data_IF_530945428216
#
_entry.id   IF_530945428216
#
_cell.length_a   1.000
_cell.length_b   1.000
_cell.length_c   1.000
_cell.angle_alpha   90.00
_cell.angle_beta   90.00
_cell.angle_gamma   90.00
#
_symmetry.space_group_name_H-M   'P 1'
#
loop_
_entity.id
_entity.type
_entity.pdbx_description
1 polymer ?
#
# COMPACT_ATOMS: atom_id res chain seq x y z
N UNK A 1 -23.82 53.45 8.36
CA UNK A 1 -24.63 52.81 6.75
C UNK A 1 -23.82 51.71 6.41
N UNK A 2 -24.02 50.42 6.26
CA UNK A 2 -22.95 49.23 6.02
C UNK A 2 -23.14 49.31 4.45
N UNK A 3 -22.49 49.62 3.80
CA UNK A 3 -22.13 49.77 2.18
C UNK A 3 -22.33 48.41 1.40
N UNK A 4 -23.99 48.29 1.14
CA UNK A 4 -24.74 46.96 0.17
C UNK A 4 -23.79 47.06 -0.68
N UNK A 5 -22.68 48.06 -1.41
CA UNK A 5 -22.18 47.63 -2.78
C UNK A 5 -21.06 46.18 -2.47
N UNK A 6 -20.44 46.63 -1.15
CA UNK A 6 -19.04 45.95 -0.24
C UNK A 6 -19.57 44.73 0.28
N UNK A 7 -20.73 44.43 0.11
CA UNK A 7 -21.41 42.73 0.95
C UNK A 7 -21.94 42.44 -0.14
N UNK A 8 -22.27 43.04 -1.48
CA UNK A 8 -22.56 42.39 -2.45
C UNK A 8 -21.18 42.06 -3.63
N UNK A 9 -20.18 42.89 -3.52
CA UNK A 9 -18.86 42.50 -3.82
C UNK A 9 -18.39 40.90 -3.20
N UNK A 10 -18.31 40.86 -1.61
CA UNK A 10 -17.65 39.89 -1.30
C UNK A 10 -18.68 38.23 -1.48
N UNK A 11 -20.36 39.04 -1.17
CA UNK A 11 -21.09 37.66 -1.54
C UNK A 11 -20.69 36.96 -2.93
N UNK A 12 -20.53 37.96 -3.81
CA UNK A 12 -20.44 37.65 -5.85
C UNK A 12 -19.31 36.89 -5.43
N UNK A 13 -18.15 37.35 -5.16
CA UNK A 13 -16.59 36.67 -5.04
C UNK A 13 -16.62 35.47 -4.20
N UNK A 14 -17.25 35.03 -3.24
CA UNK A 14 -17.53 33.96 -2.76
C UNK A 14 -18.15 32.94 -3.41
N UNK A 15 -19.70 33.54 -3.78
CA UNK A 15 -19.87 32.69 -4.85
C UNK A 15 -19.52 32.47 -6.25
N UNK A 16 -18.84 32.89 -6.48
CA UNK A 16 -18.02 32.69 -8.00
C UNK A 16 -16.62 31.93 -7.48
N UNK A 17 -16.20 31.68 -6.69
CA UNK A 17 -15.35 30.84 -6.04
C UNK A 17 -15.72 29.37 -6.00
N UNK A 18 -16.68 29.38 -5.24
CA UNK A 18 -16.80 27.74 -4.90
C UNK A 18 -17.58 27.31 -6.14
N UNK A 19 -18.50 27.85 -6.82
CA UNK A 19 -18.97 27.46 -8.58
C UNK A 19 -17.76 27.17 -9.47
N UNK A 20 -16.38 27.86 -9.00
CA UNK A 20 -15.37 27.73 -10.13
C UNK A 20 -14.28 26.88 -9.22
N UNK A 21 -14.54 26.14 -8.13
CA UNK A 21 -13.93 25.59 -6.81
C UNK A 21 -13.23 24.18 -8.32
N UNK A 22 -12.54 23.66 -7.79
CA UNK A 22 -11.63 22.60 -8.08
C UNK A 22 -11.98 21.37 -7.49
N UNK A 23 -13.02 21.20 -6.75
CA UNK A 23 -13.38 20.83 -5.30
C UNK A 23 -14.82 20.69 -5.94
N UNK A 24 -15.38 19.48 -5.92
CA UNK A 24 -16.55 19.29 -5.79
C UNK A 24 -17.15 19.19 -4.64
N UNK A 25 -18.01 20.41 -4.38
CA UNK A 25 -18.61 20.95 -3.28
C UNK A 25 -20.18 20.40 -3.33
N UNK A 26 -20.59 19.82 -1.75
CA UNK A 26 -22.36 20.11 -1.86
C UNK A 26 -22.78 19.77 -0.60
N UNK A 27 -23.88 19.93 -0.37
CA UNK A 27 -24.25 19.91 1.02
C UNK A 27 -25.91 18.92 0.71
N UNK A 28 -25.47 18.05 1.84
CA UNK A 28 -26.79 16.90 2.11
C UNK A 28 -27.63 17.18 3.01
N UNK A 29 -28.79 17.43 3.06
CA UNK A 29 -30.11 17.66 4.36
C UNK A 29 -30.88 16.86 3.73
N UNK A 30 -31.60 15.92 4.90
CA UNK A 30 -32.95 15.58 5.11
C UNK A 30 -32.60 14.54 3.40
N UNK A 31 -32.00 13.96 3.19
CA UNK A 31 -31.74 12.46 2.70
C UNK A 31 -31.44 13.14 1.03
N UNK A 32 -31.42 15.36 0.96
CA UNK A 32 -31.35 15.39 -0.08
C UNK A 32 -30.60 16.56 -0.43
N UNK A 33 -29.63 16.91 -1.33
CA UNK A 33 -28.83 17.05 -1.86
C UNK A 33 -29.04 18.62 -2.28
N UNK A 34 -29.34 19.19 -1.54
CA UNK A 34 -29.65 21.11 -1.27
C UNK A 34 -28.91 21.96 -1.96
N UNK A 35 -27.28 21.64 -2.39
CA UNK A 35 -27.04 22.41 -2.57
C UNK A 35 -25.24 21.82 -3.37
N UNK A 36 -24.88 22.17 -4.86
CA UNK A 36 -23.90 21.46 -5.46
C UNK A 36 -23.16 22.35 -5.83
N UNK A 37 -21.48 22.77 -6.19
CA UNK A 37 -21.02 23.66 -7.22
C UNK A 37 -21.09 22.69 -8.46
N UNK A 38 -20.52 23.67 -9.92
CA UNK A 38 -20.29 23.28 -11.23
C UNK A 38 -19.49 22.50 -10.91
N UNK A 39 -18.90 22.07 -10.30
CA UNK A 39 -17.28 20.85 -10.90
C UNK A 39 -17.93 19.41 -10.46
N UNK A 40 -19.08 19.19 -9.66
CA UNK A 40 -19.89 18.20 -8.77
C UNK A 40 -20.98 18.05 -10.39
N UNK A 41 -21.87 19.13 -10.66
CA UNK A 41 -22.19 19.11 -12.03
C UNK A 41 -21.84 18.29 -13.25
N UNK A 42 -21.02 19.17 -13.53
CA UNK A 42 -19.79 18.46 -14.56
C UNK A 42 -18.91 17.05 -14.55
N UNK A 43 -18.95 17.00 -13.25
CA UNK A 43 -18.51 15.61 -12.68
C UNK A 43 -19.60 14.51 -13.17
N UNK A 44 -20.77 14.86 -12.28
CA UNK A 44 -21.37 13.64 -12.29
C UNK A 44 -22.24 13.44 -13.50
N UNK A 45 -22.36 14.53 -14.66
CA UNK A 45 -23.06 14.62 -15.78
C UNK A 45 -24.67 14.88 -15.44
N UNK A 46 -25.56 15.24 -14.21
CA UNK A 46 -26.53 15.18 -13.91
C UNK A 46 -26.90 16.79 -13.78
N UNK A 47 -28.27 17.60 -14.13
CA UNK A 47 -28.77 18.37 -13.44
C UNK A 47 -28.38 18.68 -11.91
N UNK A 48 -29.12 19.54 -11.57
CA UNK A 48 -29.11 20.11 -10.51
C UNK A 48 -30.46 19.65 -10.22
N UNK A 49 -31.42 19.83 -10.56
CA UNK A 49 -32.86 19.17 -10.55
C UNK A 49 -33.06 17.95 -10.72
N UNK A 50 -32.05 16.69 -10.85
CA UNK A 50 -31.88 15.46 -10.78
C UNK A 50 -31.27 15.15 -9.49
N UNK A 51 -30.14 15.84 -9.41
CA UNK A 51 -29.88 15.67 -8.07
C UNK A 51 -30.67 15.97 -6.78
N UNK A 52 -31.46 17.24 -6.86
CA UNK A 52 -32.17 17.18 -5.36
C UNK A 52 -33.02 15.85 -5.23
N UNK A 53 -33.12 14.86 -6.05
CA UNK A 53 -34.44 13.91 -5.42
C UNK A 53 -33.86 13.56 -4.07
N UNK A 54 -35.11 13.21 -3.55
CA UNK A 54 -34.81 12.08 -2.60
C UNK A 54 -33.69 11.21 -2.41
N UNK A 55 -33.14 10.69 -1.53
CA UNK A 55 -32.13 9.61 -2.08
C UNK A 55 -31.05 9.38 -2.98
N UNK A 56 -31.53 10.37 -3.92
CA UNK A 56 -30.34 10.46 -4.91
C UNK A 56 -28.85 9.67 -4.84
N UNK A 57 -28.45 10.41 -4.22
CA UNK A 57 -26.94 10.55 -2.94
C UNK A 57 -26.93 8.71 -3.11
N UNK A 58 -27.66 7.83 -2.85
CA UNK A 58 -27.63 6.39 -2.52
C UNK A 58 -27.57 5.76 -4.23
N UNK A 59 -28.54 6.63 -5.31
CA UNK A 59 -28.03 5.77 -6.54
C UNK A 59 -27.31 5.36 -6.90
N UNK A 60 -26.32 6.79 -6.77
CA UNK A 60 -25.38 6.86 -7.43
C UNK A 60 -23.40 6.66 -6.60
N UNK A 61 -23.82 6.31 -5.64
CA UNK A 61 -22.87 5.28 -4.97
C UNK A 61 -23.00 3.62 -5.77
N UNK A 62 -21.72 3.16 -5.78
CA UNK A 62 -21.45 1.64 -5.97
C UNK A 62 -21.81 0.94 -4.71
N UNK A 63 -22.77 -0.27 -5.46
CA UNK A 63 -23.15 -1.40 -4.64
C UNK A 63 -22.73 -1.00 -2.95
N UNK A 64 -20.99 -1.63 -3.26
CA UNK A 64 -20.40 -2.39 -2.49
C UNK A 64 -20.04 -1.58 -1.49
N UNK A 65 -20.20 0.06 -2.08
CA UNK A 65 -19.37 0.77 -0.91
C UNK A 65 -20.94 1.44 -0.28
N UNK A 66 -21.72 1.33 -0.65
CA UNK A 66 -23.48 2.09 -0.15
C UNK A 66 -23.11 1.81 1.62
N UNK A 67 -23.07 0.54 1.86
CA UNK A 67 -23.40 0.07 3.70
C UNK A 67 -22.29 1.03 3.90
N UNK A 68 -20.94 0.80 3.68
CA UNK A 68 -20.44 1.61 4.64
C UNK A 68 -20.59 3.40 4.61
N UNK A 69 -20.54 3.95 3.23
CA UNK A 69 -20.83 5.05 2.84
C UNK A 69 -22.30 5.41 4.39
N UNK A 70 -23.33 4.58 4.12
CA UNK A 70 -24.62 4.87 4.54
C UNK A 70 -24.41 4.60 5.99
N UNK A 71 -23.20 3.81 6.76
CA UNK A 71 -22.96 3.69 7.93
C UNK A 71 -22.49 5.06 8.71
N UNK A 72 -21.36 5.60 7.69
CA UNK A 72 -20.96 7.36 8.22
C UNK A 72 -21.56 8.35 8.50
N UNK A 73 -22.59 8.18 7.42
CA UNK A 73 -23.59 9.56 7.34
C UNK A 73 -24.64 9.03 8.97
N UNK A 74 -25.27 7.94 8.95
CA UNK A 74 -25.72 7.87 10.09
C UNK A 74 -24.94 8.33 11.27
N UNK A 75 -23.87 7.67 11.21
CA UNK A 75 -23.11 7.89 12.54
C UNK A 75 -22.89 9.33 13.00
N UNK A 76 -22.43 10.01 12.08
CA UNK A 76 -22.22 10.90 12.07
C UNK A 76 -23.64 11.87 12.58
N UNK A 77 -24.89 11.78 12.05
CA UNK A 77 -26.29 12.15 12.52
C UNK A 77 -26.24 11.98 13.97
N UNK A 78 -26.24 10.50 14.21
CA UNK A 78 -26.73 10.56 15.52
C UNK A 78 -25.57 10.91 16.38
N UNK A 79 -24.18 10.60 16.27
CA UNK A 79 -23.42 11.42 17.33
C UNK A 79 -23.21 12.74 17.58
N UNK A 80 -23.75 13.74 16.63
CA UNK A 80 -23.56 14.72 16.73
C UNK A 80 -22.13 15.35 16.97
N UNK A 81 -21.25 14.35 17.20
CA UNK A 81 -19.93 15.19 16.73
C UNK A 81 -19.42 15.69 15.29
N UNK A 82 -18.77 17.00 15.53
CA UNK A 82 -18.04 17.88 14.43
C UNK A 82 -16.75 17.49 13.94
N UNK A 83 -16.72 15.92 13.69
CA UNK A 83 -15.51 15.22 13.29
C UNK A 83 -16.11 15.37 11.85
N UNK A 84 -14.72 15.62 11.32
CA UNK A 84 -14.66 15.41 9.66
C UNK A 84 -14.32 13.65 9.55
N UNK A 85 -15.12 13.21 8.62
CA UNK A 85 -14.31 12.18 7.83
C UNK A 85 -14.44 11.98 6.72
N UNK A 86 -13.17 11.44 6.60
CA UNK A 86 -12.76 11.27 5.11
C UNK A 86 -12.89 9.14 4.69
N UNK A 87 -13.27 9.31 3.46
CA UNK A 87 -12.86 7.96 2.84
C UNK A 87 -13.77 7.82 1.52
N UNK A 88 -13.20 6.65 1.16
CA UNK A 88 -13.10 6.65 -0.63
C UNK A 88 -14.02 5.65 -1.58
N UNK A 89 -14.94 6.38 -2.42
CA UNK A 89 -15.97 5.10 -2.60
C UNK A 89 -16.46 5.46 -3.97
N UNK A 90 -16.64 4.74 -4.96
CA UNK A 90 -16.95 4.79 -6.12
C UNK A 90 -18.38 5.49 -6.51
N UNK A 91 -18.65 6.17 -7.67
CA UNK A 91 -20.00 6.37 -7.53
C UNK A 91 -20.01 6.54 -9.16
N UNK A 92 -21.10 6.27 -9.13
CA UNK A 92 -22.48 6.22 -10.75
C UNK A 92 -22.31 7.32 -11.55
N UNK A 93 -21.73 7.75 -12.83
CA UNK A 93 -22.01 9.06 -13.44
C UNK A 93 -23.04 8.78 -14.38
N UNK A 94 -23.56 9.62 -14.97
CA UNK A 94 -24.80 9.81 -15.76
C UNK A 94 -24.43 8.93 -17.38
N UNK A 95 -23.05 9.17 -18.04
CA UNK A 95 -22.48 7.80 -18.64
C UNK A 95 -22.57 6.65 -18.38
N UNK A 96 -22.70 5.97 -17.11
CA UNK A 96 -22.88 4.31 -16.65
C UNK A 96 -21.03 4.03 -16.57
N UNK A 97 -20.42 5.35 -15.95
CA UNK A 97 -18.86 4.85 -15.60
C UNK A 97 -19.33 4.98 -14.24
N UNK A 98 -18.48 3.85 -13.70
CA UNK A 98 -17.88 4.40 -12.37
C UNK A 98 -16.41 5.10 -12.30
N UNK A 99 -16.41 5.79 -10.77
CA UNK A 99 -15.64 6.63 -11.16
C UNK A 99 -14.94 6.32 -9.37
N UNK A 100 -14.19 6.96 -8.84
CA UNK A 100 -13.21 6.85 -7.74
C UNK A 100 -12.87 7.96 -7.40
N UNK A 101 -13.93 8.32 -6.25
CA UNK A 101 -13.97 9.36 -5.28
C UNK A 101 -13.60 9.60 -4.09
N UNK A 102 -12.82 10.48 -3.04
CA UNK A 102 -11.90 10.42 -1.95
C UNK A 102 -13.42 11.93 -1.50
N UNK A 103 -13.94 11.33 -0.48
CA UNK A 103 -15.01 11.92 -0.09
C UNK A 103 -14.59 13.21 1.34
N UNK A 104 -14.69 13.95 1.89
CA UNK A 104 -14.37 14.78 3.07
C UNK A 104 -15.74 14.87 3.20
N UNK A 105 -16.15 15.05 4.44
CA UNK A 105 -17.33 15.52 5.08
C UNK A 105 -17.30 15.77 6.04
N UNK A 106 -18.33 16.83 6.68
CA UNK A 106 -18.79 17.51 8.06
C UNK A 106 -19.94 17.86 8.59
N UNK A 107 -20.49 17.64 9.77
CA UNK A 107 -21.61 18.23 10.02
C UNK A 107 -21.46 19.95 10.10
N UNK A 108 -22.93 20.38 9.96
CA UNK A 108 -22.91 21.65 10.44
C UNK A 108 -24.43 22.13 10.89
N UNK A 109 -24.89 23.09 11.02
CA UNK A 109 -26.16 23.12 11.06
C UNK A 109 -26.82 24.31 10.04
N UNK A 110 -28.19 24.28 9.24
CA UNK A 110 -28.04 25.49 8.35
C UNK A 110 -29.86 25.05 8.53
N UNK A 111 -30.72 26.48 8.46
CA UNK A 111 -32.07 26.27 9.04
C UNK A 111 -32.39 25.54 10.21
N UNK A 112 -31.27 25.66 11.26
CA UNK A 112 -31.71 25.28 12.71
C UNK A 112 -31.76 23.39 12.73
N UNK A 113 -31.47 22.83 11.49
CA UNK A 113 -31.62 21.41 11.69
C UNK A 113 -30.16 21.31 10.72
N UNK A 114 -29.69 20.03 11.45
CA UNK A 114 -28.10 19.34 10.96
C UNK A 114 -27.94 19.32 8.99
N UNK A 115 -27.09 19.36 9.12
CA UNK A 115 -26.65 19.25 7.18
C UNK A 115 -25.31 18.84 7.33
N UNK A 116 -24.72 18.24 5.84
CA UNK A 116 -23.59 17.40 5.70
C UNK A 116 -23.03 18.18 4.80
N UNK A 117 -21.68 18.89 4.96
CA UNK A 117 -21.06 19.47 3.57
C UNK A 117 -20.02 18.10 3.56
N UNK A 118 -20.20 18.11 2.48
CA UNK A 118 -18.98 17.19 1.53
C UNK A 118 -17.97 17.68 0.70
N UNK A 119 -17.11 17.34 0.52
CA UNK A 119 -16.51 17.62 -0.75
C UNK A 119 -15.55 16.71 -1.23
N UNK A 120 -15.64 16.19 -2.90
CA UNK A 120 -15.36 15.52 -3.35
C UNK A 120 -14.07 15.70 -4.25
N UNK A 121 -13.06 14.63 -4.15
CA UNK A 121 -12.24 14.58 -5.18
C UNK A 121 -12.26 13.41 -6.06
N UNK A 122 -12.00 13.60 -7.39
CA UNK A 122 -12.03 12.42 -8.31
C UNK A 122 -10.01 11.98 -8.35
N UNK A 123 -10.29 10.52 -7.70
CA UNK A 123 -8.56 10.15 -7.75
C UNK A 123 -8.49 8.99 -8.90
N UNK A 124 -7.35 8.88 -8.74
CA UNK A 124 -7.22 7.57 -9.96
C UNK A 124 -7.56 5.99 -8.92
N UNK A 125 -7.65 5.47 -9.46
CA UNK A 125 -8.22 3.97 -9.18
C UNK A 125 -7.25 3.24 -7.75
N UNK A 126 -7.86 3.16 -7.54
CA UNK A 126 -6.58 2.73 -5.75
C UNK A 126 -5.95 1.50 -6.47
N UNK A 127 -4.86 1.24 -7.21
CA UNK A 127 -3.74 0.33 -7.19
C UNK A 127 -3.35 -0.30 -5.94
N UNK A 128 -3.65 -1.75 -5.81
CA UNK A 128 -3.38 -2.61 -5.07
C UNK A 128 -2.09 -2.47 -4.49
N UNK A 129 -1.55 -2.87 -3.60
CA UNK A 129 0.30 -2.85 -2.91
C UNK A 129 0.49 -3.45 -3.85
N UNK A 130 1.22 -3.78 -4.98
CA UNK A 130 2.05 -4.34 -6.11
C UNK A 130 3.72 -3.41 -5.91
N UNK A 131 4.66 -4.45 -5.01
CA UNK A 131 6.35 -4.53 -5.13
C UNK A 131 6.46 -3.92 -6.52
N UNK A 132 6.37 -2.87 -6.67
CA UNK A 132 6.87 -1.79 -7.77
C UNK A 132 8.80 -2.49 -8.47
N UNK A 133 8.72 -3.21 -9.40
CA UNK A 133 10.50 -3.27 -10.22
C UNK A 133 10.46 -1.91 -10.80
N UNK A 134 11.90 -2.35 -10.89
CA UNK A 134 12.61 -0.82 -11.63
C UNK A 134 12.03 -0.49 -13.16
N UNK A 135 11.18 -0.81 -13.66
CA UNK A 135 11.07 -0.93 -14.78
C UNK A 135 9.59 -0.34 -15.91
N UNK A 136 9.06 0.27 -14.76
CA UNK A 136 7.55 0.43 -15.45
C UNK A 136 7.68 1.75 -15.88
N UNK A 137 8.78 2.29 -16.09
CA UNK A 137 8.83 3.83 -16.72
C UNK A 137 8.48 4.17 -18.06
N UNK A 138 8.11 3.15 -19.02
CA UNK A 138 8.13 3.04 -20.05
C UNK A 138 6.81 2.81 -21.05
N UNK A 139 5.43 3.36 -19.93
CA UNK A 139 4.18 3.18 -20.61
C UNK A 139 3.26 4.08 -20.26
N UNK A 140 3.17 5.45 -20.84
CA UNK A 140 2.77 6.36 -21.00
C UNK A 140 2.28 6.95 -22.28
N UNK A 141 1.23 6.38 -23.14
CA UNK A 141 1.05 6.92 -24.33
C UNK A 141 -0.70 6.35 -24.73
N UNK A 142 -1.04 6.94 -23.70
CA UNK A 142 -2.73 6.26 -23.71
C UNK A 142 -3.67 7.52 -23.28
N UNK A 143 -3.06 8.53 -22.75
CA UNK A 143 -3.42 9.69 -22.40
C UNK A 143 -4.19 10.72 -23.57
N UNK A 144 -3.58 10.49 -24.86
CA UNK A 144 -3.58 11.49 -26.36
C UNK A 144 -5.18 11.05 -26.84
N UNK A 145 -5.59 10.37 -27.04
CA UNK A 145 -7.06 9.99 -27.29
C UNK A 145 -8.22 10.42 -26.67
N UNK A 146 -8.55 10.56 -25.18
CA UNK A 146 -9.89 11.37 -24.82
C UNK A 146 -9.95 12.92 -24.56
N UNK A 147 -9.37 13.41 -25.72
CA UNK A 147 -9.17 15.30 -25.10
C UNK A 147 -9.64 15.70 -26.30
N UNK A 148 -10.01 15.12 -27.12
CA UNK A 148 -10.29 15.32 -29.12
C UNK A 148 -12.25 15.93 -28.77
N UNK A 149 -12.68 15.42 -28.04
CA UNK A 149 -14.06 15.58 -28.08
C UNK A 149 -14.62 16.99 -27.14
N UNK A 150 -14.59 17.83 -26.98
CA UNK A 150 -15.55 19.12 -26.47
C UNK A 150 -15.34 20.46 -26.99
N UNK A 151 -15.76 20.71 -27.76
CA UNK A 151 -16.69 22.01 -27.99
C UNK A 151 -18.39 21.87 -28.01
N UNK A 152 -18.84 22.40 -27.34
CA UNK A 152 -19.96 23.26 -27.60
C UNK A 152 -20.30 24.40 -26.57
N UNK A 153 -20.65 25.93 -27.09
CA UNK A 153 -21.44 27.11 -26.37
C UNK A 153 -21.50 27.51 -25.27
N UNK A 154 -21.20 28.98 -25.18
CA UNK A 154 -21.79 29.64 -23.98
C UNK A 154 -22.87 30.34 -25.22
N UNK A 155 -24.37 30.24 -24.57
CA UNK A 155 -25.10 31.49 -24.87
C UNK A 155 -26.18 32.18 -23.63
N UNK A 156 -25.61 33.41 -23.29
CA UNK A 156 -26.38 34.84 -23.16
C UNK A 156 -27.36 35.29 -22.00
N UNK A 157 -27.04 35.54 -20.96
CA UNK A 157 -28.03 36.18 -20.24
C UNK A 157 -29.04 37.31 -21.15
N UNK A 158 -29.83 37.28 -21.26
CA UNK A 158 -30.88 38.25 -21.77
C UNK A 158 -30.85 40.11 -20.60
N UNK A 159 -31.12 40.93 -21.20
CA UNK A 159 -30.90 42.08 -20.19
C UNK A 159 -32.55 42.39 -19.58
N UNK A 160 -32.71 42.53 -18.52
CA UNK A 160 -34.17 42.73 -18.05
C UNK A 160 -34.67 44.13 -18.20
N UNK A 161 -35.50 44.57 -19.31
CA UNK A 161 -35.65 46.19 -19.21
C UNK A 161 -36.54 46.53 -17.91
N UNK A 162 -36.86 47.99 -17.54
CA UNK A 162 -37.21 48.54 -16.97
C UNK A 162 -38.76 47.94 -16.41
N UNK A 163 -38.68 48.15 -15.36
CA UNK A 163 -40.60 48.15 -15.19
C UNK A 163 -41.58 46.51 -15.05
N UNK A 164 -41.34 46.13 -13.98
CA UNK A 164 -42.21 45.40 -13.49
C UNK A 164 -41.72 44.49 -12.34
N UNK A 165 -42.55 44.09 -11.29
CA UNK A 165 -42.71 43.28 -10.19
C UNK A 165 -41.83 43.66 -8.94
N UNK A 166 -42.30 43.91 -8.00
CA UNK A 166 -41.33 44.25 -6.73
C UNK A 166 -41.57 42.77 -6.03
N UNK A 167 -42.86 41.87 -6.72
CA UNK A 167 -42.96 40.40 -5.93
C UNK A 167 -41.76 39.68 -6.52
N UNK A 168 -41.24 39.66 -7.83
CA UNK A 168 -39.90 38.74 -7.95
C UNK A 168 -38.56 39.40 -7.36
N UNK A 169 -38.50 40.37 -7.38
CA UNK A 169 -37.34 41.18 -6.62
C UNK A 169 -36.70 40.48 -5.12
N UNK A 170 -38.11 40.23 -4.51
CA UNK A 170 -38.20 39.69 -2.67
C UNK A 170 -37.59 37.83 -3.28
N UNK A 171 -38.36 37.20 -4.05
CA UNK A 171 -38.01 35.80 -4.60
C UNK A 171 -36.40 35.65 -4.58
N UNK A 172 -36.18 36.54 -5.64
CA UNK A 172 -34.69 36.77 -6.09
C UNK A 172 -33.46 37.05 -5.22
N UNK A 173 -33.77 37.92 -4.13
CA UNK A 173 -32.94 38.45 -2.89
C UNK A 173 -33.01 37.21 -1.98
N UNK A 174 -34.40 36.40 -1.99
CA UNK A 174 -34.29 35.72 -0.78
C UNK A 174 -33.27 34.14 -1.34
N UNK A 175 -34.12 33.90 -2.80
CA UNK A 175 -32.43 33.06 -3.14
C UNK A 175 -31.07 33.01 -3.27
N UNK A 176 -30.85 34.47 -3.39
CA UNK A 176 -29.54 35.54 -3.35
C UNK A 176 -28.98 35.31 -2.09
N UNK A 177 -29.82 35.06 -0.54
CA UNK A 177 -29.78 35.28 0.55
C UNK A 177 -29.69 33.56 1.20
N UNK A 178 -30.40 32.98 0.75
CA UNK A 178 -30.09 31.81 0.86
C UNK A 178 -28.62 30.72 0.07
N UNK A 179 -28.88 31.44 -0.96
CA UNK A 179 -27.55 31.01 -1.80
C UNK A 179 -26.30 31.14 -0.75
N UNK A 180 -26.34 32.56 -0.58
CA UNK A 180 -25.03 32.90 0.17
C UNK A 180 -24.47 32.70 1.83
N UNK A 181 -25.77 32.23 2.59
CA UNK A 181 -25.62 31.99 3.76
C UNK A 181 -25.35 30.35 3.52
N UNK A 182 -26.18 29.91 2.46
CA UNK A 182 -24.81 28.40 2.35
C UNK A 182 -23.71 28.35 1.68
N UNK A 183 -23.16 29.37 0.97
CA UNK A 183 -22.06 29.60 0.66
C UNK A 183 -20.96 30.18 2.45
N UNK A 184 -21.28 30.91 2.96
CA UNK A 184 -20.47 30.94 3.74
C UNK A 184 -20.47 30.61 4.60
N UNK A 185 -21.20 29.29 4.82
CA UNK A 185 -21.26 28.11 5.97
C UNK A 185 -20.23 27.01 4.92
N UNK A 186 -20.45 26.66 3.57
CA UNK A 186 -19.48 26.18 2.94
C UNK A 186 -18.05 26.52 3.04
N UNK A 187 -17.24 27.77 3.13
CA UNK A 187 -16.41 28.23 3.55
C UNK A 187 -15.48 27.69 4.60
N UNK A 188 -16.55 28.54 5.52
CA UNK A 188 -16.21 28.21 6.84
C UNK A 188 -16.30 27.05 7.21
N UNK A 189 -16.33 25.83 6.50
CA UNK A 189 -16.31 24.54 6.74
C UNK A 189 -15.37 23.53 6.10
N UNK A 190 -14.88 24.12 4.76
CA UNK A 190 -13.67 23.22 3.83
C UNK A 190 -12.53 22.88 5.39
N UNK A 191 -12.18 22.25 5.22
CA UNK A 191 -10.51 21.72 6.23
C UNK A 191 -9.68 22.35 5.27
N UNK A 192 -9.14 22.40 4.28
CA UNK A 192 -8.06 23.46 2.98
C UNK A 192 -8.21 24.76 3.34
N UNK A 193 -6.93 25.30 3.45
CA UNK A 193 -6.79 26.80 2.51
C UNK A 193 -7.10 27.00 0.75
N UNK A 194 -8.49 27.58 1.15
CA UNK A 194 -8.84 28.52 -0.41
C UNK A 194 -7.87 29.49 -0.41
N UNK A 195 -7.43 29.80 -1.36
CA UNK A 195 -6.87 30.98 -2.18
C UNK A 195 -7.43 30.94 -3.17
N UNK A 196 -6.92 32.47 -3.32
CA UNK A 196 -7.20 33.24 -5.31
C UNK A 196 -6.21 33.95 -4.88
N UNK A 197 -5.60 34.41 -6.14
CA UNK A 197 -4.42 35.18 -6.29
C UNK A 197 -4.65 35.92 -7.63
N UNK A 198 -3.86 37.54 -7.61
CA UNK A 198 -4.58 38.33 -9.30
C UNK A 198 -2.81 37.70 -9.84
N UNK A 199 -2.99 38.00 -10.88
CA UNK A 199 -1.95 37.99 -12.39
C UNK A 199 -0.70 38.24 -11.42
N UNK A 200 -0.59 39.47 -10.20
CA UNK A 200 0.88 39.61 -9.65
C UNK A 200 1.52 38.73 -8.22
N UNK A 201 0.46 37.78 -8.14
CA UNK A 201 0.67 37.01 -7.47
C UNK A 201 -0.13 37.55 -5.82
N UNK A 202 -0.93 38.55 -6.08
CA UNK A 202 -1.03 39.40 -4.65
C UNK A 202 -2.57 38.31 -4.21
N UNK A 203 -3.09 38.07 -2.80
CA UNK A 203 -3.65 37.79 -2.76
C UNK A 203 -4.98 38.39 -2.57
N UNK A 204 -6.24 37.77 -3.20
CA UNK A 204 -7.61 38.40 -3.59
C UNK A 204 -8.82 37.90 -2.56
N UNK A 205 -8.97 36.26 -1.91
CA UNK A 205 -9.13 35.71 -1.26
C UNK A 205 -8.11 34.66 -0.66
N UNK A 206 -8.77 34.58 0.73
CA UNK A 206 -8.07 33.39 1.31
C UNK A 206 -9.36 33.27 2.33
N UNK A 207 -9.60 31.57 2.48
CA UNK A 207 -10.46 31.37 3.69
C UNK A 207 -10.38 30.98 4.92
N UNK A 208 -10.62 30.97 6.27
CA UNK A 208 -10.56 31.48 7.46
C UNK A 208 -9.25 30.43 7.89
N UNK A 209 -9.69 28.81 7.75
CA UNK A 209 -8.98 28.33 7.52
C UNK A 209 -6.94 28.64 7.51
N UNK A 210 -6.77 29.61 6.54
CA UNK A 210 -4.92 30.14 6.25
C UNK A 210 -4.68 30.59 8.28
N UNK A 211 -5.84 30.55 8.86
CA UNK A 211 -5.39 30.73 10.91
C UNK A 211 -4.65 29.21 11.16
N UNK A 212 -6.18 28.07 10.77
CA UNK A 212 -5.04 26.79 11.62
C UNK A 212 -3.71 26.32 10.58
N UNK A 213 -3.67 26.72 9.51
CA UNK A 213 -2.43 26.00 8.68
C UNK A 213 -1.26 26.71 8.81
N UNK A 214 -1.73 27.93 8.87
CA UNK A 214 -0.28 29.14 8.32
C UNK A 214 -0.27 29.98 9.50
N UNK A 215 -1.47 30.54 10.51
CA UNK A 215 -1.45 31.22 11.71
C UNK A 215 -1.56 32.74 11.42
N UNK A 216 -1.72 33.06 10.22
CA UNK A 216 -2.00 34.39 10.11
C UNK A 216 -4.00 33.90 9.95
N UNK A 217 -4.62 35.32 9.71
CA UNK A 217 -6.07 35.61 9.72
C UNK A 217 -5.73 35.92 7.94
N UNK A 218 -6.64 35.37 7.46
CA UNK A 218 -6.87 36.00 5.73
C UNK A 218 -6.86 37.60 5.74
N UNK A 219 -7.54 38.39 6.91
CA UNK A 219 -7.30 39.84 6.57
C UNK A 219 -5.92 40.42 6.76
N UNK A 220 -5.01 39.72 7.81
CA UNK A 220 -3.50 39.87 7.33
C UNK A 220 -3.16 39.53 5.92
N UNK A 221 -3.50 38.65 5.26
CA UNK A 221 -2.83 37.88 3.85
C UNK A 221 -3.40 38.67 3.22
N UNK A 222 -4.78 39.56 2.92
CA UNK A 222 -5.24 40.05 1.62
C UNK A 222 -4.49 41.46 1.22
N UNK A 223 -3.99 41.21 -0.16
CA UNK A 223 -3.48 42.27 -0.45
C UNK A 223 -1.99 42.33 -0.71
N UNK A 224 -1.17 41.47 0.02
CA UNK A 224 0.30 40.75 0.32
C UNK A 224 0.60 39.92 -0.68
N UNK A 225 1.60 39.96 -1.29
CA UNK A 225 2.22 38.74 -2.29
C UNK A 225 2.65 37.72 -1.90
N UNK A 226 1.36 36.63 -2.43
CA UNK A 226 1.77 34.84 -2.11
C UNK A 226 3.17 34.06 -2.43
N UNK A 227 4.32 34.97 -2.56
CA UNK A 227 5.33 34.39 -3.01
C UNK A 227 5.80 34.76 -2.23
N UNK A 228 5.60 35.53 -1.37
CA UNK A 228 6.84 35.85 0.33
C UNK A 228 6.46 35.14 1.19
N UNK A 229 5.72 34.50 0.73
CA UNK A 229 5.40 32.96 2.16
C UNK A 229 5.46 31.97 1.71
N UNK A 230 6.21 31.61 0.80
CA UNK A 230 6.82 30.47 0.36
C UNK A 230 8.80 30.46 -0.12
N UNK A 231 9.14 29.38 0.73
CA UNK A 231 10.38 29.06 0.52
C UNK A 231 11.27 29.39 -0.32
N UNK A 232 12.22 29.90 0.02
CA UNK A 232 13.26 30.37 -0.78
C UNK A 232 13.46 29.55 -2.45
N UNK A 233 13.64 28.68 -1.83
CA UNK A 233 14.19 27.13 -2.66
C UNK A 233 13.00 26.69 -3.23
N UNK A 234 11.98 27.18 -3.06
CA UNK A 234 10.57 26.62 -3.33
C UNK A 234 9.85 27.41 -4.56
N UNK A 235 10.55 27.94 -4.67
CA UNK A 235 9.76 29.65 -5.75
C UNK A 235 10.09 29.29 -7.04
N UNK A 236 11.31 28.92 -7.65
CA UNK A 236 11.48 28.40 -8.87
C UNK A 236 10.48 27.04 -9.03
N UNK A 237 10.51 26.46 -8.58
CA UNK A 237 9.25 25.71 -8.50
C UNK A 237 7.77 25.46 -9.14
N UNK A 238 7.09 26.62 -7.98
CA UNK A 238 5.93 27.16 -7.78
C UNK A 238 5.98 28.14 -9.22
N UNK A 239 6.73 29.14 -9.40
CA UNK A 239 6.57 30.02 -10.31
C UNK A 239 6.77 29.09 -11.74
N UNK A 240 7.41 28.25 -11.83
CA UNK A 240 7.16 27.05 -13.25
C UNK A 240 5.93 26.45 -13.45
N UNK A 241 5.70 26.04 -12.42
CA UNK A 241 3.83 25.49 -12.55
C UNK A 241 2.86 26.49 -12.60
N UNK A 242 2.85 27.75 -12.10
CA UNK A 242 1.94 28.45 -12.38
C UNK A 242 1.93 29.37 -13.92
N UNK A 243 3.40 29.43 -14.83
CA UNK A 243 3.54 29.29 -15.63
C UNK A 243 3.17 28.62 -16.74
N UNK A 244 3.51 27.34 -16.66
CA UNK A 244 2.73 25.97 -16.89
C UNK A 244 0.94 26.28 -16.78
N UNK A 245 0.62 26.79 -15.54
CA UNK A 245 -1.30 26.46 -15.00
C UNK A 245 -1.52 27.61 -16.68
N UNK A 246 -0.73 28.69 -16.89
CA UNK A 246 -1.21 29.87 -17.20
C UNK A 246 -1.16 29.38 -19.18
N UNK A 247 -0.44 28.78 -19.44
CA UNK A 247 0.10 28.15 -20.92
C UNK A 247 -1.29 27.53 -21.49
N UNK A 248 -0.89 26.39 -20.10
CA UNK A 248 -1.77 25.06 -20.75
C UNK A 248 -2.91 25.41 -20.05
N UNK A 249 -3.60 26.59 -19.78
CA UNK A 249 -4.79 26.17 -18.93
C UNK A 249 -5.46 24.91 -18.23
N UNK A 250 -4.75 24.92 -17.45
CA UNK A 250 -4.49 23.53 -16.61
C UNK A 250 -4.55 23.40 -15.25
N UNK A 251 -5.28 22.35 -14.85
CA UNK A 251 -5.02 22.61 -13.12
C UNK A 251 -3.62 21.88 -12.68
N UNK A 252 -2.45 22.58 -12.21
CA UNK A 252 -1.49 22.25 -11.37
C UNK A 252 -1.61 21.49 -9.95
N UNK A 253 -0.59 20.64 -9.62
CA UNK A 253 -0.15 20.53 -8.90
C UNK A 253 1.41 20.46 -8.60
N UNK A 254 1.79 20.92 -6.67
CA UNK A 254 2.87 21.74 -6.44
C UNK A 254 2.87 21.53 -5.13
N UNK A 255 3.91 20.78 -4.04
CA UNK A 255 4.29 20.70 -3.03
C UNK A 255 5.45 21.46 -2.69
N UNK A 256 5.64 22.17 -1.70
CA UNK A 256 6.49 23.24 -1.44
C UNK A 256 6.23 23.25 -0.05
N UNK A 257 7.36 24.61 0.87
CA UNK A 257 7.31 24.72 2.15
C UNK A 257 6.38 26.68 2.09
N UNK A 258 5.42 26.28 2.77
CA UNK A 258 5.09 27.10 3.37
C UNK A 258 5.05 28.45 4.41
N UNK A 259 5.73 29.67 5.09
CA UNK A 259 5.92 29.76 6.00
C UNK A 259 4.86 30.31 6.63
N UNK A 260 4.86 29.80 7.96
CA UNK A 260 3.93 30.11 9.21
C UNK A 260 4.20 31.51 9.79
N UNK A 261 3.09 32.10 10.73
CA UNK A 261 3.74 33.26 11.05
C UNK A 261 4.48 33.38 12.44
N UNK A 262 4.77 32.29 13.03
CA UNK A 262 5.88 32.41 13.78
C UNK A 262 7.70 31.84 13.55
N UNK A 263 7.44 31.90 11.86
CA UNK A 263 8.60 31.76 10.99
C UNK A 263 9.30 30.75 10.68
N UNK A 264 8.40 29.27 10.90
CA UNK A 264 8.59 28.23 10.43
C UNK A 264 8.58 27.83 9.67
N UNK A 265 8.66 26.63 8.61
CA UNK A 265 7.94 26.25 7.42
C UNK A 265 7.09 25.03 7.84
N UNK A 266 6.36 24.99 6.73
CA UNK A 266 4.69 24.19 7.04
C UNK A 266 4.92 23.25 5.19
N UNK A 267 5.24 22.26 5.57
CA UNK A 267 4.95 21.16 4.29
C UNK A 267 3.38 21.42 3.47
N UNK A 268 3.25 21.92 2.77
CA UNK A 268 1.74 21.99 1.83
C UNK A 268 1.75 21.51 0.76
N UNK A 269 0.94 21.22 -0.11
CA UNK A 269 0.53 20.50 -1.39
C UNK A 269 -0.95 21.62 -1.80
N UNK A 270 -0.51 22.16 -2.62
CA UNK A 270 -1.99 23.08 -3.45
C UNK A 270 -1.93 22.34 -4.78
N UNK A 271 -3.26 22.16 -4.90
CA UNK A 271 -3.97 22.11 -6.36
C UNK A 271 -4.60 23.51 -7.07
N UNK A 272 -4.29 24.10 -7.76
CA UNK A 272 -4.70 24.87 -8.29
C UNK A 272 -4.74 25.37 -10.05
N UNK A 273 -5.24 26.23 -10.59
CA UNK A 273 -5.68 26.66 -12.09
C UNK A 273 -6.07 28.12 -12.18
N UNK A 274 -6.11 28.22 -13.04
CA UNK A 274 -6.50 29.53 -13.64
C UNK A 274 -7.84 29.94 -14.25
N UNK A 275 -8.19 31.09 -13.82
CA UNK A 275 -10.00 31.22 -14.87
C UNK A 275 -9.81 32.75 -14.82
N UNK A 276 -10.62 33.87 -15.95
CA UNK A 276 -10.46 34.98 -16.00
C UNK A 276 -11.89 35.04 -15.55
N UNK A 277 -11.66 36.31 -15.23
CA UNK A 277 -12.75 37.58 -14.85
C UNK A 277 -12.59 38.74 -15.30
N UNK A 278 -13.47 39.22 -16.00
CA UNK A 278 -13.65 40.35 -16.87
C UNK A 278 -12.65 40.40 -17.75
N UNK A 279 -11.59 39.85 -18.34
CA UNK A 279 -10.74 39.65 -19.18
C UNK A 279 -9.13 39.27 -18.27
N UNK A 280 -9.55 39.45 -16.97
CA UNK A 280 -8.09 39.64 -16.15
C UNK A 280 -8.07 38.03 -15.63
N UNK A 281 -6.69 37.64 -16.07
CA UNK A 281 -6.32 36.15 -15.07
C UNK A 281 -6.28 35.97 -13.69
N UNK A 282 -6.74 35.39 -13.38
CA UNK A 282 -6.40 35.02 -11.61
C UNK A 282 -6.22 33.25 -11.58
N UNK A 283 -5.54 32.98 -10.36
CA UNK A 283 -5.32 31.72 -9.89
C UNK A 283 -6.21 31.76 -8.63
N UNK A 284 -6.53 30.16 -8.82
CA UNK A 284 -7.32 29.87 -7.55
C UNK A 284 -7.03 28.12 -7.29
N UNK A 285 -6.57 27.93 -5.53
CA UNK A 285 -6.10 27.32 -5.24
C UNK A 285 -6.41 26.47 -4.04
N UNK A 286 -5.90 25.28 -3.39
CA UNK A 286 -6.71 24.99 -2.67
C UNK A 286 -5.42 23.75 -1.83
N UNK A 287 -5.00 24.87 -0.72
CA UNK A 287 -3.60 24.62 -0.04
C UNK A 287 -4.04 23.68 0.56
N UNK A 288 -3.45 22.38 1.21
CA UNK A 288 -3.37 21.20 2.03
C UNK A 288 -2.11 21.18 3.08
N UNK A 289 -2.07 20.79 4.34
CA UNK A 289 -1.27 20.74 4.54
C UNK A 289 -0.76 19.11 4.63
N UNK A 290 0.60 18.78 4.39
CA UNK A 290 1.21 17.37 4.40
C UNK A 290 1.82 17.37 5.12
N UNK A 291 1.64 17.73 6.55
CA UNK A 291 2.98 17.50 7.33
C UNK A 291 3.08 15.91 8.01
N UNK A 292 2.05 15.07 8.90
CA UNK A 292 0.83 14.07 8.78
C UNK A 292 1.73 13.08 7.69
N UNK A 293 1.35 13.30 6.35
CA UNK A 293 1.83 12.68 5.23
C UNK A 293 3.27 12.50 5.21
N UNK A 294 4.13 13.33 5.34
CA UNK A 294 5.43 13.53 5.28
C UNK A 294 6.31 12.52 6.46
N UNK A 295 5.90 12.92 7.63
CA UNK A 295 5.88 11.85 8.37
C UNK A 295 6.02 10.40 8.39
N UNK A 296 4.85 10.03 7.75
CA UNK A 296 4.78 8.82 7.56
C UNK A 296 5.12 8.21 6.21
N UNK A 297 5.61 9.25 5.45
CA UNK A 297 6.56 8.50 4.20
C UNK A 297 7.96 8.43 5.02
N UNK A 298 8.70 9.35 5.64
CA UNK A 298 9.66 9.25 6.33
C UNK A 298 9.98 7.40 7.25
N UNK A 299 8.96 7.70 8.28
CA UNK A 299 8.78 6.52 8.75
C UNK A 299 9.06 5.34 8.12
N UNK A 300 8.28 5.06 7.24
CA UNK A 300 8.04 3.95 5.62
C UNK A 300 9.07 3.98 5.66
N UNK A 301 9.71 5.09 4.95
CA UNK A 301 11.63 5.19 4.37
C UNK A 301 12.39 4.40 5.42
N UNK A 302 12.71 4.94 6.58
CA UNK A 302 13.37 4.57 7.30
C UNK A 302 13.28 2.94 7.71
N UNK A 303 11.97 2.37 7.75
CA UNK A 303 11.71 0.90 8.14
C UNK A 303 11.98 -0.13 7.39
N UNK A 304 11.97 0.79 5.63
CA UNK A 304 12.78 0.04 4.84
C UNK A 304 14.44 -0.16 4.63
N UNK A 305 14.77 0.81 4.69
CA UNK A 305 16.36 1.04 4.85
C UNK A 305 16.86 -0.48 6.14
N UNK A 306 16.27 -0.03 7.53
CA UNK A 306 16.37 -1.21 8.28
C UNK A 306 16.00 -2.46 7.90
N UNK A 307 14.89 -2.84 7.38
CA UNK A 307 14.89 -4.06 6.47
C UNK A 307 15.61 -4.56 5.82
N UNK A 308 16.10 -3.99 4.46
CA UNK A 308 17.14 -4.06 3.61
C UNK A 308 18.72 -4.49 4.45
N UNK A 309 19.16 -3.33 5.72
CA UNK A 309 20.50 -4.18 6.39
C UNK A 309 19.84 -5.15 6.81
N UNK A 310 19.31 -5.41 7.37
CA UNK A 310 18.83 -7.00 8.46
C UNK A 310 19.03 -8.30 7.40
N UNK A 311 17.94 -7.81 6.53
CA UNK A 311 18.14 -8.71 5.14
C UNK A 311 19.76 -9.40 4.51
N UNK A 312 20.42 -8.39 4.39
CA UNK A 312 22.20 -8.07 4.08
C UNK A 312 22.82 -9.09 5.07
N UNK A 313 22.84 -8.72 6.42
CA UNK A 313 22.97 -9.33 7.78
C UNK A 313 22.85 -10.91 7.68
N UNK A 314 21.64 -10.61 7.62
CA UNK A 314 20.74 -12.24 7.33
C UNK A 314 21.48 -13.23 6.14
N UNK A 315 21.73 -12.87 4.96
CA UNK A 315 22.37 -13.18 4.00
C UNK A 315 23.66 -13.71 4.07
N UNK A 316 24.38 -12.93 4.75
CA UNK A 316 26.28 -13.26 5.09
C UNK A 316 26.09 -14.02 6.26
N UNK A 317 25.32 -14.21 7.56
CA UNK A 317 24.93 -14.99 8.48
C UNK A 317 24.92 -16.74 7.81
N UNK A 318 23.97 -16.70 6.62
CA UNK A 318 23.34 -17.73 6.29
C UNK A 318 24.63 -18.65 5.36
N UNK A 319 25.25 -17.69 4.89
CA UNK A 319 26.41 -17.91 3.27
C UNK A 319 27.92 -18.69 4.64
N UNK A 320 27.85 -17.92 5.86
CA UNK A 320 28.90 -18.22 6.38
C UNK A 320 28.28 -20.13 7.42
N UNK A 321 27.70 -20.21 7.53
CA UNK A 321 26.50 -21.37 7.70
C UNK A 321 26.89 -22.43 7.46
N UNK A 322 26.06 -22.21 5.87
CA UNK A 322 26.50 -23.36 4.82
C UNK A 322 27.73 -23.61 4.49
N UNK A 323 28.75 -22.64 4.51
CA UNK A 323 29.91 -23.19 4.56
C UNK A 323 30.63 -24.02 5.51
N UNK A 324 30.26 -23.42 7.25
CA UNK A 324 30.61 -24.10 8.26
C UNK A 324 29.84 -25.73 7.97
N UNK A 325 28.76 -26.04 7.59
CA UNK A 325 27.74 -27.22 7.12
C UNK A 325 28.48 -27.99 6.14
N UNK A 326 29.14 -27.55 5.02
CA UNK A 326 30.12 -27.66 4.05
C UNK A 326 31.26 -28.67 4.48
N UNK A 327 31.76 -28.12 5.54
CA UNK A 327 33.48 -28.23 5.92
C UNK A 327 33.15 -29.51 6.79
N UNK A 328 32.25 -29.49 7.89
CA UNK A 328 31.81 -30.29 8.79
C UNK A 328 31.48 -31.66 7.99
N UNK A 329 30.58 -31.56 6.96
CA UNK A 329 30.15 -32.66 5.74
C UNK A 329 31.47 -33.40 5.61
N UNK A 330 32.34 -32.34 4.88
CA UNK A 330 33.90 -33.36 3.95
C UNK A 330 34.39 -33.82 5.20
N UNK A 331 34.65 -33.38 6.41
CA UNK A 331 35.76 -33.68 7.36
C UNK A 331 34.71 -35.36 8.05
N UNK A 332 33.63 -34.92 8.13
CA UNK A 332 32.93 -36.31 8.28
C UNK A 332 32.96 -37.72 7.53
N UNK A 333 32.93 -37.45 5.84
CA UNK A 333 33.44 -37.79 4.82
C UNK A 333 34.16 -38.58 5.46
N UNK A 334 35.57 -37.58 4.76
CA UNK A 334 36.84 -38.13 4.95
C UNK A 334 37.13 -39.49 6.15
N UNK A 335 36.50 -39.00 7.67
CA UNK A 335 36.67 -39.82 8.30
C UNK A 335 36.21 -41.30 7.94
N UNK A 336 34.87 -41.29 7.67
CA UNK A 336 34.14 -42.39 7.48
C UNK A 336 35.04 -43.53 6.21
N UNK A 337 35.50 -42.50 5.03
CA UNK A 337 36.12 -43.22 3.86
C UNK A 337 37.47 -43.67 3.99
N UNK A 338 38.27 -43.06 4.95
CA UNK A 338 39.20 -43.43 5.23
C UNK A 338 39.61 -44.58 6.33
N UNK A 339 38.65 -44.60 6.95
CA UNK A 339 38.11 -45.81 7.72
C UNK A 339 39.08 -47.16 7.30
N UNK A 340 39.90 -48.20 8.21
CA UNK A 340 40.39 -49.27 7.96
C UNK A 340 39.37 -50.27 8.01
N UNK A 341 38.72 -49.91 8.72
CA UNK A 341 36.87 -50.91 9.83
C UNK A 341 35.93 -50.26 8.29
N UNK A 342 35.66 -51.44 7.46
CA UNK A 342 34.41 -51.04 7.43
C UNK A 342 33.07 -51.05 8.04
N UNK A 343 32.29 -49.62 7.35
CA UNK A 343 31.18 -49.21 7.65
C UNK A 343 29.88 -49.24 7.15
N UNK A 344 29.19 -50.20 7.70
CA UNK A 344 28.11 -50.01 7.10
C UNK A 344 26.66 -49.55 8.06
N UNK A 345 25.71 -48.47 7.74
CA UNK A 345 24.14 -47.85 8.56
C UNK A 345 23.64 -48.75 7.50
N UNK A 346 22.47 -49.65 8.62
CA UNK A 346 21.09 -50.28 7.68
C UNK A 346 19.85 -49.99 8.37
N UNK A 347 18.90 -49.77 7.67
CA UNK A 347 17.49 -49.44 8.69
C UNK A 347 17.13 -50.67 9.23
N UNK A 348 15.88 -50.75 10.29
CA UNK A 348 15.51 -52.16 10.78
C UNK A 348 14.78 -52.78 9.94
N UNK A 349 14.70 -53.13 8.29
CA UNK A 349 14.42 -53.66 7.70
C UNK A 349 15.63 -54.61 6.76
N UNK A 350 16.75 -54.04 7.65
CA UNK A 350 17.81 -54.85 7.07
C UNK A 350 18.85 -54.21 5.59
N UNK A 351 17.80 -53.04 5.27
CA UNK A 351 18.28 -52.51 4.10
C UNK A 351 19.59 -51.82 4.12
N UNK A 352 20.36 -51.96 3.56
CA UNK A 352 21.71 -51.03 3.40
C UNK A 352 21.58 -49.24 3.29
N UNK A 353 21.74 -48.13 3.92
CA UNK A 353 21.63 -46.70 3.58
C UNK A 353 22.70 -46.18 3.33
N UNK A 354 23.64 -46.79 3.81
CA UNK A 354 25.45 -46.49 3.61
C UNK A 354 26.22 -47.16 3.67
N UNK A 355 27.26 -47.42 3.30
CA UNK A 355 28.59 -48.35 3.48
C UNK A 355 30.09 -47.04 3.25
N UNK A 356 31.17 -47.51 3.87
CA UNK A 356 32.11 -46.20 3.56
C UNK A 356 33.23 -48.02 2.25
N UNK A 357 34.03 -46.60 1.55
CA UNK A 357 35.10 -47.95 0.62
C UNK A 357 35.64 -49.31 1.31
N UNK A 358 36.07 -48.87 2.60
CA UNK A 358 36.86 -50.40 3.25
C UNK A 358 35.33 -51.35 3.11
N UNK A 359 34.06 -51.18 3.19
CA UNK A 359 32.84 -52.19 2.72
C UNK A 359 33.14 -52.60 1.41
N UNK A 360 33.46 -51.52 0.54
CA UNK A 360 33.51 -51.85 -0.68
C UNK A 360 35.15 -53.10 -1.03
N UNK A 361 35.77 -52.41 -0.26
CA UNK A 361 37.43 -53.67 -0.82
C UNK A 361 36.80 -54.82 -0.28
N UNK A 362 36.24 -55.00 1.14
CA UNK A 362 35.81 -56.53 1.71
C UNK A 362 35.22 -57.25 1.49
N UNK A 363 34.05 -56.62 0.69
CA UNK A 363 32.97 -57.65 0.12
C UNK A 363 32.95 -57.68 -0.75
N UNK A 364 33.77 -56.62 -1.82
CA UNK A 364 34.01 -56.73 -2.91
C UNK A 364 32.96 -56.64 -4.30
N UNK A 365 32.02 -55.63 -3.48
CA UNK A 365 30.88 -55.11 -4.35
C UNK A 365 30.50 -53.67 -4.50
N UNK A 366 29.95 -53.36 -5.74
CA UNK A 366 30.36 -52.11 -5.74
C UNK A 366 29.18 -50.95 -4.77
N UNK A 367 29.78 -49.59 -4.71
CA UNK A 367 28.56 -49.10 -3.99
C UNK A 367 27.46 -48.83 -4.30
N UNK A 368 27.18 -49.22 -5.55
CA UNK A 368 25.82 -48.57 -6.00
C UNK A 368 25.17 -50.31 -5.95
N UNK A 369 25.45 -51.10 -5.80
CA UNK A 369 25.21 -52.90 -5.64
C UNK A 369 24.65 -53.13 -4.24
N UNK A 370 25.22 -52.17 -3.11
CA UNK A 370 24.86 -52.27 -1.83
C UNK A 370 23.70 -51.49 -1.62
N UNK A 371 24.06 -50.21 -1.79
CA UNK A 371 22.80 -49.06 -1.20
C UNK A 371 21.89 -49.45 -1.68
N UNK A 372 20.54 -49.37 -0.83
CA UNK A 372 19.24 -49.80 -0.95
C UNK A 372 18.82 -51.36 -0.96
N UNK A 373 19.46 -52.53 -0.94
CA UNK A 373 19.44 -53.74 -1.09
C UNK A 373 19.50 -54.34 0.26
N UNK A 374 18.72 -55.12 0.54
CA UNK A 374 18.77 -56.12 2.09
C UNK A 374 20.22 -56.79 2.38
N UNK A 375 20.66 -56.53 3.61
CA UNK A 375 22.22 -57.11 3.78
C UNK A 375 22.27 -58.36 2.93
N UNK A 376 21.29 -59.48 4.21
CA UNK A 376 21.25 -60.87 4.23
C UNK A 376 20.62 -61.62 3.29
N UNK A 377 20.13 -60.79 1.96
CA UNK A 377 20.17 -61.01 1.01
C UNK A 377 21.26 -60.97 -0.07
N UNK A 378 22.04 -60.04 0.19
CA UNK A 378 23.05 -59.24 -0.86
C UNK A 378 24.46 -60.74 -0.77
N UNK A 379 24.58 -60.68 0.57
CA UNK A 379 25.77 -61.66 1.16
C UNK A 379 25.10 -62.52 1.84
N UNK A 380 25.93 -63.48 1.05
CA UNK A 380 26.05 -64.75 1.62
C UNK A 380 26.76 -65.47 3.10
N UNK A 381 26.03 -66.24 4.12
CA UNK A 381 26.43 -66.63 5.64
C UNK A 381 26.24 -68.18 5.64
N UNK A 382 27.13 -68.85 6.42
CA UNK A 382 27.24 -70.59 6.92
C UNK A 382 25.77 -70.18 7.86
N UNK A 383 25.31 -71.36 7.91
CA UNK A 383 24.36 -71.49 8.86
C UNK A 383 24.19 -71.15 10.01
N UNK A 384 25.87 -71.24 10.54
CA UNK A 384 26.47 -70.93 12.24
C UNK A 384 26.12 -69.50 11.97
N UNK A 385 26.92 -69.20 11.09
CA UNK A 385 26.77 -67.09 11.30
C UNK A 385 25.38 -66.57 11.06
N UNK A 386 24.54 -67.43 10.51
CA UNK A 386 23.26 -66.62 10.17
C UNK A 386 22.49 -66.87 11.76
N UNK A 387 22.59 -67.79 12.36
CA UNK A 387 22.15 -68.15 13.74
C UNK A 387 22.58 -66.78 14.81
N UNK A 388 23.94 -66.69 14.94
CA UNK A 388 24.43 -65.67 15.62
C UNK A 388 24.20 -64.10 15.00
N UNK A 389 23.98 -63.95 13.58
CA UNK A 389 23.35 -62.69 13.27
C UNK A 389 22.29 -62.52 13.74
N UNK A 390 20.98 -62.94 13.94
CA UNK A 390 19.77 -63.30 14.08
C UNK A 390 19.34 -63.56 15.38
N UNK A 391 20.23 -63.80 16.34
CA UNK A 391 20.01 -63.63 17.90
C UNK A 391 21.21 -61.86 18.63
N UNK A 392 22.05 -61.61 17.24
CA UNK A 392 22.39 -60.22 17.73
C UNK A 392 21.12 -59.31 17.46
N UNK A 393 20.59 -59.50 15.89
CA UNK A 393 19.56 -58.42 15.84
C UNK A 393 18.24 -58.43 16.75
N UNK A 394 18.23 -59.96 17.48
CA UNK A 394 17.10 -59.58 18.31
C UNK A 394 17.20 -58.64 19.18
N UNK A 395 18.37 -58.92 20.35
CA UNK A 395 18.65 -58.20 21.23
C UNK A 395 19.16 -56.92 20.97
N UNK A 396 19.77 -56.55 19.96
CA UNK A 396 19.97 -55.08 19.28
C UNK A 396 18.31 -54.26 19.16
N UNK A 397 17.63 -54.98 18.67
CA UNK A 397 16.42 -54.55 18.43
C UNK A 397 15.79 -54.28 20.13
N UNK A 398 15.63 -54.76 20.60
CA UNK A 398 15.59 -55.16 22.56
C UNK A 398 16.46 -54.10 23.44
N UNK A 399 17.07 -52.99 22.46
CA UNK A 399 17.96 -51.98 23.23
C UNK A 399 19.23 -52.55 23.63
N UNK A 400 19.37 -53.92 23.93
CA UNK A 400 20.41 -54.46 24.33
C UNK A 400 21.96 -54.13 23.84
N UNK A 401 23.07 -53.61 24.51
CA UNK A 401 24.30 -53.70 24.63
C UNK A 401 24.99 -55.04 23.46
N UNK A 402 25.08 -54.98 22.64
CA UNK A 402 26.21 -55.86 22.42
C UNK A 402 27.91 -55.90 21.86
N UNK A 403 28.13 -57.37 22.80
CA UNK A 403 29.52 -57.43 22.57
C UNK A 403 30.20 -57.68 20.83
N UNK A 404 30.81 -57.67 20.60
CA UNK A 404 31.87 -58.03 19.22
C UNK A 404 31.35 -59.32 18.55
N UNK A 405 30.90 -59.51 18.04
CA UNK A 405 30.19 -60.93 17.18
C UNK A 405 31.72 -61.19 16.19
N UNK A 406 31.88 -63.30 16.19
CA UNK A 406 32.88 -63.19 14.73
C UNK A 406 32.03 -64.12 14.44
N UNK A 407 32.07 -63.65 13.34
CA UNK A 407 31.60 -64.77 11.88
C UNK A 407 31.87 -65.12 11.01
N UNK A 408 31.28 -65.67 9.72
CA UNK A 408 31.99 -65.83 8.81
C UNK A 408 31.16 -65.74 7.63
N UNK A 409 31.19 -65.12 6.58
CA UNK A 409 31.02 -64.89 5.10
C UNK A 409 31.33 -64.67 3.77
N UNK A 410 30.47 -64.92 2.83
CA UNK A 410 31.29 -64.79 1.32
C UNK A 410 30.75 -63.66 0.72
N UNK A 411 32.14 -63.23 0.50
CA UNK A 411 32.31 -61.70 -0.47
C UNK A 411 31.80 -61.96 -1.57
N UNK A 412 31.59 -60.91 -2.71
CA UNK A 412 31.42 -61.13 -4.42
C UNK A 412 31.51 -62.40 -5.02
N UNK A 413 33.17 -62.44 -4.95
CA UNK A 413 33.78 -63.63 -5.47
C UNK A 413 33.49 -65.04 -5.11
N UNK A 414 32.59 -64.92 -3.99
CA UNK A 414 32.67 -66.74 -3.11
C UNK A 414 33.70 -67.15 -2.68
N UNK A 415 34.59 -66.07 -1.73
CA UNK A 415 35.37 -66.10 -0.97
C UNK A 415 34.98 -66.12 0.61
N UNK A 416 35.66 -67.36 1.03
CA UNK A 416 34.70 -67.25 2.33
C UNK A 416 36.09 -66.36 3.85
N UNK A 417 35.16 -65.05 4.15
CA UNK A 417 36.16 -64.36 4.61
C UNK A 417 35.66 -64.94 6.38
N UNK A 418 36.25 -64.34 7.22
CA UNK A 418 36.09 -64.38 8.97
C UNK A 418 36.18 -62.73 9.32
N UNK A 419 35.03 -62.33 9.77
CA UNK A 419 34.89 -60.95 10.38
C UNK A 419 33.81 -61.02 11.61
N UNK A 420 34.71 -59.59 12.44
CA UNK A 420 34.43 -59.33 13.75
C UNK A 420 33.30 -58.12 13.39
N UNK A 421 32.31 -58.27 13.84
CA UNK A 421 31.16 -57.12 13.50
C UNK A 421 31.06 -56.68 15.24
N UNK A 422 31.10 -55.50 15.14
CA UNK A 422 30.54 -54.51 16.24
C UNK A 422 29.40 -53.89 16.21
N UNK A 423 28.06 -53.90 16.37
CA UNK A 423 27.02 -53.65 16.25
C UNK A 423 26.41 -52.09 17.34
N UNK A 424 25.81 -51.46 16.89
CA UNK A 424 25.04 -50.05 17.87
C UNK A 424 23.97 -49.23 17.26
N UNK A 425 22.88 -49.13 17.98
CA UNK A 425 22.28 -48.15 17.91
C UNK A 425 22.48 -46.79 17.49
N UNK A 426 22.01 -46.14 16.21
CA UNK A 426 22.47 -44.73 15.63
C UNK A 426 20.92 -44.34 15.44
N UNK A 427 21.03 -43.00 16.46
CA UNK A 427 19.72 -42.43 16.02
C UNK A 427 20.12 -40.83 15.30
N UNK A 428 19.36 -40.79 14.24
CA UNK A 428 19.25 -39.84 12.71
C UNK A 428 17.89 -39.43 13.14
N UNK A 429 17.88 -38.19 12.84
CA UNK A 429 15.88 -37.87 13.35
C UNK A 429 15.69 -38.44 14.03
N UNK A 430 14.34 -39.04 13.13
CA UNK A 430 13.30 -39.37 14.04
C UNK A 430 13.64 -41.02 13.17
N UNK A 431 14.45 -41.88 12.75
CA UNK A 431 14.61 -42.99 12.43
C UNK A 431 16.23 -43.61 13.18
N UNK A 432 15.87 -44.39 13.87
CA UNK A 432 16.80 -45.54 14.73
C UNK A 432 17.42 -46.48 13.07
N UNK A 433 18.55 -46.20 13.14
CA UNK A 433 19.85 -46.78 12.27
C UNK A 433 20.37 -48.03 12.59
N UNK A 434 21.04 -49.17 12.38
CA UNK A 434 22.05 -50.04 13.01
C UNK A 434 23.46 -49.74 12.44
N UNK A 435 24.38 -49.33 12.84
CA UNK A 435 25.53 -48.94 12.50
C UNK A 435 26.02 -50.63 12.68
N UNK A 436 27.07 -50.98 11.88
CA UNK A 436 27.85 -52.06 11.77
C UNK A 436 29.20 -52.13 11.39
N UNK A 437 30.30 -52.06 12.57
CA UNK A 437 31.95 -52.14 12.16
C UNK A 437 32.17 -53.53 11.76
N UNK A 438 32.78 -53.40 11.24
CA UNK A 438 33.04 -55.03 10.71
C UNK A 438 34.72 -54.37 10.32
N UNK A 439 35.23 -55.59 11.33
CA UNK A 439 37.00 -55.95 11.16
C UNK A 439 37.38 -57.30 10.33
N UNK A 440 37.72 -57.21 9.20
CA UNK A 440 38.45 -58.38 8.61
C UNK A 440 39.59 -59.06 9.65
N UNK A 441 39.43 -60.38 9.90
CA UNK A 441 40.20 -61.12 10.79
C UNK A 441 40.85 -62.64 10.19
N UNK A 442 40.39 -62.64 8.60
CA UNK A 442 40.72 -63.61 8.20
C UNK A 442 41.87 -63.95 8.43
N UNK A 443 43.14 -63.57 8.40
CA UNK A 443 44.47 -63.32 8.56
C UNK A 443 44.60 -63.68 10.21
N UNK A 444 44.05 -63.46 10.87
CA UNK A 444 44.65 -63.67 12.30
C UNK A 444 44.32 -64.94 12.96
N UNK A 445 42.99 -65.92 12.60
CA UNK A 445 42.98 -67.32 12.70
C UNK A 445 43.22 -68.07 11.58
N UNK A 446 43.95 -68.09 10.78
CA UNK A 446 44.95 -69.05 10.09
C UNK A 446 46.23 -69.17 10.36
#
# INVERSE_FOLDING_TARGET
MINYQDICKNIFSEKEFIENSLLGIGVLQDDRIIYVNNTILKLFGYSFDEIQEKDFWMRVIHPDDLSKVKKQIESKLKEKKNNTTRYKCRILLRSGEFKWIEVFSKIFYYNDRLAILFTIIEIPEPTPLIEISPNDLAKLSVVEELLKNFKIHYKIFKPIDKQSDLGRKKEYIDEIKKSYEIFEKVINNILDVTVEINSDGIFTFLSPQSYGILGYHSKELIGLNAFDFIHPEDLPLVRTKMKEAIIKEEIIYAEYRACHKDGYYIPVATRGGVYKEQGAIKFIGVIRNITERKKLEEKLLASKVKCEDLSNDLKERIQEDILKIKELKEKFYHLLETSPYSVILLNFKGSIIECNSATVKLFKYERYEFIGKNLLELIAFPTKSLSKLEDAYEKLAKGQKLEPIEIQCYNKDGSLISVKISSSLVRLHNEILIQLIIHDITKINA
#
